data_IF_276520335402
#
_entry.id   IF_276520335402
#
_cell.length_a   1.000
_cell.length_b   1.000
_cell.length_c   1.000
_cell.angle_alpha   90.00
_cell.angle_beta   90.00
_cell.angle_gamma   90.00
#
_symmetry.space_group_name_H-M   'P 1'
#
loop_
_entity.id
_entity.type
_entity.pdbx_description
1 polymer ?
#
# COMPACT_ATOMS: atom_id res chain seq x y z
N UNK A 1 44.99 13.70 42.61
CA UNK A 1 44.51 12.34 41.91
C UNK A 1 43.35 11.91 42.68
N UNK A 2 42.56 12.36 41.10
CA UNK A 2 40.97 12.11 40.94
C UNK A 2 40.69 11.74 39.41
N UNK A 3 40.27 10.29 39.45
CA UNK A 3 40.40 9.73 37.77
C UNK A 3 39.20 10.41 37.23
N UNK A 4 39.20 10.57 35.45
CA UNK A 4 38.57 10.66 34.36
C UNK A 4 37.67 9.30 34.56
N UNK A 5 36.39 9.67 34.83
CA UNK A 5 35.26 8.97 34.24
C UNK A 5 35.21 9.50 32.82
N UNK A 6 35.35 8.79 32.44
CA UNK A 6 34.73 8.19 30.72
C UNK A 6 33.34 8.24 30.63
N UNK A 7 32.42 9.44 29.75
CA UNK A 7 30.92 9.44 29.91
C UNK A 7 30.91 8.65 29.04
N UNK A 8 30.37 7.48 29.02
CA UNK A 8 29.50 7.06 27.42
C UNK A 8 28.19 7.53 26.80
N UNK A 9 28.07 8.58 25.84
CA UNK A 9 27.34 8.74 25.59
C UNK A 9 26.50 8.23 24.46
N UNK A 10 25.51 7.33 25.10
CA UNK A 10 24.66 6.40 23.91
C UNK A 10 22.86 6.87 24.18
N UNK A 11 22.69 8.07 24.27
CA UNK A 11 21.05 8.03 24.50
C UNK A 11 20.86 8.38 23.22
N UNK A 12 19.75 7.44 22.78
CA UNK A 12 19.39 7.58 21.30
C UNK A 12 19.08 8.94 20.89
N UNK A 13 18.95 9.45 20.26
CA UNK A 13 18.82 10.72 19.50
C UNK A 13 16.94 10.97 19.72
N UNK A 14 16.43 11.71 20.40
CA UNK A 14 15.05 11.62 20.57
C UNK A 14 14.29 12.49 19.46
N UNK A 15 13.55 11.80 18.71
CA UNK A 15 12.40 12.63 17.95
C UNK A 15 11.69 13.07 18.22
N UNK A 16 11.26 13.95 18.10
CA UNK A 16 9.51 15.25 18.70
C UNK A 16 9.38 15.91 17.71
N UNK A 17 8.03 16.19 17.54
CA UNK A 17 7.04 16.69 16.82
C UNK A 17 6.48 17.21 17.89
N UNK A 18 6.49 18.79 18.03
CA UNK A 18 5.97 19.69 18.84
C UNK A 18 5.19 20.44 17.59
N UNK A 19 3.62 20.75 18.26
CA UNK A 19 3.18 21.97 17.72
C UNK A 19 2.83 23.18 18.41
N UNK A 20 3.64 24.77 18.45
CA UNK A 20 3.19 25.43 19.54
C UNK A 20 2.04 26.25 19.32
N UNK A 21 1.08 26.25 20.14
CA UNK A 21 -0.39 26.96 20.39
C UNK A 21 -0.17 27.97 20.10
N UNK A 22 0.64 29.23 19.28
CA UNK A 22 0.19 30.44 19.35
C UNK A 22 -0.89 30.70 18.34
N UNK A 23 -1.74 31.01 18.86
CA UNK A 23 -3.14 31.71 18.11
C UNK A 23 -3.05 33.20 17.56
N UNK A 24 -1.81 33.91 17.38
CA UNK A 24 -1.65 34.83 16.67
C UNK A 24 -0.89 34.84 15.00
N UNK A 25 -1.04 33.55 14.08
CA UNK A 25 -1.36 33.84 12.98
C UNK A 25 -2.07 35.14 11.96
N UNK A 26 -1.03 36.08 12.40
CA UNK A 26 -0.91 36.70 11.64
C UNK A 26 -0.81 36.53 9.57
N UNK A 27 -1.95 37.34 9.21
CA UNK A 27 -2.05 36.49 8.00
C UNK A 27 -1.03 37.90 7.18
N UNK A 28 -0.68 37.59 5.86
CA UNK A 28 0.30 37.82 5.26
C UNK A 28 1.65 37.98 5.98
N UNK A 29 2.60 36.96 5.64
CA UNK A 29 3.68 36.64 5.21
C UNK A 29 4.35 36.54 3.79
N UNK A 30 4.29 37.42 3.28
CA UNK A 30 5.19 36.82 2.11
C UNK A 30 6.05 36.46 1.70
N UNK A 31 6.06 35.18 2.79
CA UNK A 31 6.87 33.80 2.70
C UNK A 31 6.41 32.95 2.10
N UNK A 32 7.06 31.90 1.66
CA UNK A 32 6.79 30.51 1.16
C UNK A 32 5.80 29.62 2.37
N UNK A 33 5.21 28.94 2.25
CA UNK A 33 4.71 27.59 3.39
C UNK A 33 6.03 27.01 3.15
N UNK A 34 6.17 26.89 4.93
CA UNK A 34 7.37 25.75 4.84
C UNK A 34 6.80 24.36 5.44
N UNK A 35 6.93 23.74 4.61
CA UNK A 35 6.42 21.69 5.37
C UNK A 35 7.56 20.91 5.70
N UNK A 36 7.98 20.30 6.54
CA UNK A 36 8.71 18.79 7.08
C UNK A 36 7.71 17.90 6.32
N UNK A 37 8.53 16.92 4.80
CA UNK A 37 7.72 15.82 4.98
C UNK A 37 8.58 14.73 5.48
N UNK A 38 8.28 13.62 6.37
CA UNK A 38 9.09 13.00 7.38
C UNK A 38 8.89 12.01 6.05
N UNK A 39 9.84 11.20 5.87
CA UNK A 39 9.94 9.71 5.13
C UNK A 39 9.69 10.27 3.62
N UNK A 40 10.80 9.59 2.79
CA UNK A 40 11.40 9.83 1.59
C UNK A 40 10.48 8.32 0.37
N UNK A 41 9.62 7.81 1.04
CA UNK A 41 9.09 6.65 -0.09
C UNK A 41 8.15 7.51 -0.81
N UNK A 42 7.23 6.51 -1.46
CA UNK A 42 6.26 7.29 -2.50
C UNK A 42 5.25 8.33 -1.97
N UNK A 43 4.59 8.33 -0.84
CA UNK A 43 3.95 9.03 0.50
C UNK A 43 4.68 10.13 0.23
N UNK A 44 5.90 10.17 0.54
CA UNK A 44 6.67 11.91 1.15
C UNK A 44 6.98 12.40 0.05
N UNK A 45 7.79 11.70 -0.94
CA UNK A 45 8.37 12.08 -2.33
C UNK A 45 6.68 12.69 -3.14
N UNK A 46 5.48 11.85 -2.99
CA UNK A 46 4.57 12.42 -3.94
C UNK A 46 3.67 13.46 -2.70
N UNK A 47 4.10 14.19 -1.83
CA UNK A 47 3.80 15.07 -0.74
C UNK A 47 4.96 16.40 -1.02
N UNK A 48 6.03 15.92 -1.30
CA UNK A 48 6.88 17.10 -1.46
C UNK A 48 7.01 17.50 -2.59
N UNK A 49 7.08 16.66 -3.68
CA UNK A 49 7.04 17.39 -5.31
C UNK A 49 5.44 18.10 -5.18
N UNK A 50 4.42 17.98 -4.70
CA UNK A 50 2.89 18.55 -4.63
C UNK A 50 3.06 19.82 -3.83
N UNK A 51 3.55 20.13 -2.79
CA UNK A 51 3.70 20.93 -2.35
C UNK A 51 5.17 21.96 -3.38
N UNK A 52 6.44 21.72 -3.36
CA UNK A 52 7.01 22.50 -3.77
C UNK A 52 6.78 22.88 -5.17
N UNK A 53 6.00 21.74 -5.98
CA UNK A 53 5.47 22.45 -7.83
C UNK A 53 4.27 23.62 -7.41
N UNK A 54 4.02 23.59 -5.71
CA UNK A 54 2.70 25.04 -5.75
C UNK A 54 3.54 26.14 -5.15
N UNK A 55 4.84 25.90 -5.08
CA UNK A 55 5.63 27.18 -4.39
C UNK A 55 5.95 27.19 -2.60
N UNK A 56 5.68 25.73 -2.08
CA UNK A 56 5.95 26.17 -0.84
C UNK A 56 7.58 25.55 -0.67
N UNK A 57 7.91 25.69 0.47
CA UNK A 57 9.48 24.97 0.54
C UNK A 57 9.45 23.53 1.50
N UNK A 58 8.94 23.11 0.69
CA UNK A 58 9.10 21.07 1.26
C UNK A 58 10.53 20.97 1.74
N UNK A 59 10.75 20.28 2.66
CA UNK A 59 11.59 19.19 3.33
C UNK A 59 11.47 18.06 3.31
N UNK A 60 11.93 17.60 2.57
CA UNK A 60 12.01 16.07 2.62
C UNK A 60 13.13 14.96 3.07
N UNK A 61 12.68 14.89 4.10
CA UNK A 61 13.32 14.11 5.16
C UNK A 61 13.56 12.62 5.02
N UNK A 62 14.36 12.01 4.38
CA UNK A 62 14.78 10.32 4.46
C UNK A 62 16.04 10.16 5.05
N UNK A 63 15.87 9.36 6.22
CA UNK A 63 17.29 8.48 6.88
C UNK A 63 18.02 7.42 5.78
N UNK A 64 17.29 6.95 4.71
CA UNK A 64 18.31 5.68 4.23
C UNK A 64 17.69 6.00 2.38
N UNK A 65 17.99 6.80 1.72
CA UNK A 65 17.50 7.44 0.67
C UNK A 65 18.03 6.02 -0.20
N UNK A 66 18.96 5.26 0.29
CA UNK A 66 19.25 3.91 -0.57
C UNK A 66 18.27 2.72 -0.22
N UNK A 67 17.60 3.16 0.73
CA UNK A 67 16.98 1.97 1.55
C UNK A 67 15.42 1.73 0.66
N UNK A 68 14.79 0.34 0.52
CA UNK A 68 13.73 0.45 0.09
C UNK A 68 13.08 -0.55 1.14
N UNK A 69 11.85 -0.23 1.31
CA UNK A 69 10.85 -1.37 1.41
C UNK A 69 10.84 -2.55 1.29
N UNK A 70 10.78 -3.76 1.85
CA UNK A 70 10.34 -4.89 0.96
C UNK A 70 9.37 -4.75 0.36
N UNK A 71 8.82 -5.39 -0.74
CA UNK A 71 7.96 -5.26 -1.50
C UNK A 71 7.57 -6.32 -2.76
N UNK A 72 6.65 -6.39 -3.17
CA UNK A 72 6.14 -7.36 -4.37
C UNK A 72 5.89 -6.55 -5.55
N UNK A 73 5.88 -5.06 -5.09
CA UNK A 73 6.65 -4.27 -6.52
C UNK A 73 5.19 -4.50 -7.47
N UNK A 74 4.17 -4.73 -7.76
CA UNK A 74 3.37 -4.76 -8.60
C UNK A 74 2.55 -3.16 -8.45
N UNK A 75 2.20 -2.23 -9.61
CA UNK A 75 1.52 -1.14 -9.19
C UNK A 75 0.52 -1.27 -10.18
N UNK A 76 -0.78 -0.52 -10.21
CA UNK A 76 -1.86 -0.36 -10.87
C UNK A 76 -1.29 0.39 -12.31
N UNK A 77 -1.91 -0.14 -13.30
CA UNK A 77 -1.50 0.73 -15.14
C UNK A 77 -2.14 2.48 -14.75
N UNK A 78 -2.77 2.55 -14.12
CA UNK A 78 -3.47 4.29 -13.63
C UNK A 78 -2.31 5.03 -13.16
N UNK A 79 -1.21 4.31 -12.22
CA UNK A 79 -0.21 4.96 -11.51
C UNK A 79 0.89 5.66 -12.68
N UNK A 80 0.66 4.75 -13.50
CA UNK A 80 2.25 4.68 -14.58
C UNK A 80 2.01 6.37 -15.56
N UNK A 81 0.51 6.37 -15.84
CA UNK A 81 0.36 7.52 -16.35
C UNK A 81 0.21 8.84 -15.09
N UNK A 82 -0.48 8.72 -13.82
CA UNK A 82 -0.86 10.11 -13.09
C UNK A 82 0.54 10.30 -12.39
N UNK A 83 1.20 9.41 -12.43
CA UNK A 83 2.95 9.83 -11.53
C UNK A 83 4.14 9.85 -12.72
N UNK A 84 3.37 9.61 -13.78
CA UNK A 84 4.57 9.91 -14.99
C UNK A 84 5.93 9.35 -15.06
N UNK A 85 5.68 7.82 -14.67
CA UNK A 85 6.50 6.45 -14.49
C UNK A 85 7.17 6.14 -16.10
N UNK A 86 8.51 6.96 -16.19
CA UNK A 86 9.02 5.99 -17.24
C UNK A 86 9.02 4.65 -17.25
N UNK A 87 8.36 4.17 -18.80
CA UNK A 87 8.16 2.94 -18.73
C UNK A 87 9.12 1.87 -18.87
N UNK A 88 10.63 2.29 -19.42
CA UNK A 88 11.64 1.60 -18.61
C UNK A 88 11.96 1.51 -17.16
N UNK A 89 11.65 2.20 -16.77
CA UNK A 89 11.65 1.23 -15.07
C UNK A 89 10.34 0.29 -14.67
N UNK A 90 9.61 -0.07 -15.71
CA UNK A 90 8.81 -1.18 -15.29
C UNK A 90 10.01 -2.67 -15.93
N UNK A 91 10.13 -3.31 -14.78
CA UNK A 91 10.86 -4.69 -14.78
C UNK A 91 10.51 -5.60 -15.52
N UNK A 92 9.36 -5.55 -15.63
CA UNK A 92 8.35 -6.89 -16.00
C UNK A 92 6.57 -6.30 -16.06
N UNK A 93 6.47 -6.55 -17.17
CA UNK A 93 4.86 -6.19 -17.98
C UNK A 93 4.10 -7.88 -17.61
N UNK A 94 3.54 -7.80 -16.38
CA UNK A 94 2.71 -9.22 -15.87
C UNK A 94 1.06 -9.04 -16.86
N UNK A 95 1.34 -9.88 -17.54
CA UNK A 95 -0.25 -10.22 -18.85
C UNK A 95 -1.20 -11.45 -17.65
N UNK A 96 0.00 -12.33 -17.03
CA UNK A 96 -0.81 -13.38 -16.93
C UNK A 96 -0.51 -13.67 -15.23
N UNK A 97 -1.91 -13.63 -14.39
CA UNK A 97 -2.39 -14.06 -13.24
C UNK A 97 -2.48 -15.15 -12.95
N UNK A 98 -1.50 -16.35 -11.64
CA UNK A 98 -2.18 -17.29 -11.65
C UNK A 98 -2.53 -17.53 -9.64
N UNK A 99 -3.67 -17.97 -9.49
CA UNK A 99 -3.79 -17.85 -8.43
C UNK A 99 -4.24 -19.49 -8.09
N UNK A 100 -3.47 -20.16 -6.65
CA UNK A 100 -3.42 -21.15 -7.16
C UNK A 100 -4.25 -21.92 -5.60
N UNK A 101 -4.93 -22.47 -5.31
CA UNK A 101 -5.77 -22.66 -4.18
C UNK A 101 -5.19 -23.96 -3.29
N UNK A 102 -6.16 -24.19 -2.20
CA UNK A 102 -5.28 -24.98 -0.97
C UNK A 102 -5.12 -26.29 -1.47
N UNK A 103 -6.18 -27.18 -2.34
CA UNK A 103 -5.80 -27.81 -3.25
C UNK A 103 -5.06 -28.39 -4.36
N UNK A 104 -3.89 -27.20 -4.58
CA UNK A 104 -3.01 -26.82 -5.67
C UNK A 104 -4.39 -27.21 -6.90
N UNK A 105 -5.37 -26.51 -6.84
CA UNK A 105 -5.92 -26.01 -8.16
C UNK A 105 -5.81 -24.49 -8.20
N UNK A 106 -5.31 -24.66 -10.08
CA UNK A 106 -5.13 -23.20 -10.57
C UNK A 106 -6.32 -22.47 -11.41
N UNK A 107 -6.35 -21.43 -10.80
CA UNK A 107 -7.21 -20.67 -11.54
C UNK A 107 -5.90 -19.40 -12.36
N UNK A 108 -5.96 -19.57 -13.57
CA UNK A 108 -5.85 -18.55 -14.75
C UNK A 108 -6.58 -17.14 -14.81
N UNK A 109 -5.56 -16.03 -13.62
CA UNK A 109 -6.47 -14.40 -13.92
C UNK A 109 -6.00 -13.67 -14.93
N UNK A 110 -6.00 -13.99 -16.19
CA UNK A 110 -5.68 -13.65 -17.25
C UNK A 110 -6.59 -13.24 -18.76
N UNK A 111 -7.67 -13.74 -19.01
CA UNK A 111 -8.53 -13.90 -19.79
C UNK A 111 -9.32 -12.24 -19.92
N UNK A 112 -9.51 -11.84 -18.99
CA UNK A 112 -10.38 -10.62 -19.09
C UNK A 112 -9.81 -9.59 -19.40
N UNK A 113 -8.29 -9.57 -19.31
CA UNK A 113 -7.34 -8.42 -19.26
C UNK A 113 -7.59 -7.68 -20.40
N UNK A 114 -7.67 -6.64 -20.00
CA UNK A 114 -8.03 -5.54 -21.58
C UNK A 114 -6.94 -5.52 -22.43
N UNK A 115 -6.91 -5.74 -23.65
CA UNK A 115 -5.70 -5.69 -24.96
C UNK A 115 -5.06 -4.56 -24.89
N UNK A 116 -3.47 -4.71 -24.37
CA UNK A 116 -2.49 -3.84 -24.34
C UNK A 116 -2.21 -3.47 -22.38
N UNK A 117 -2.83 -3.94 -21.90
CA UNK A 117 -2.95 -3.94 -20.37
C UNK A 117 -1.73 -5.24 -19.89
N UNK A 118 -1.21 -4.63 -18.76
CA UNK A 118 -0.30 -5.16 -18.21
C UNK A 118 -0.67 -4.79 -16.58
N UNK A 119 0.02 -5.84 -15.72
CA UNK A 119 0.31 -5.36 -14.27
C UNK A 119 1.75 -4.99 -14.22
N UNK A 120 2.42 -3.63 -14.02
CA UNK A 120 3.75 -3.20 -14.18
C UNK A 120 4.56 -3.81 -12.76
N UNK A 121 5.25 -4.33 -12.99
CA UNK A 121 5.97 -4.77 -11.44
C UNK A 121 7.83 -4.03 -11.57
N UNK A 122 7.61 -3.63 -10.36
CA UNK A 122 8.78 -2.63 -10.60
C UNK A 122 9.56 -3.00 -9.05
N UNK A 123 10.99 -2.47 -9.16
CA UNK A 123 11.93 -2.52 -8.09
C UNK A 123 11.65 -1.09 -7.02
N UNK A 124 11.36 -1.38 -5.68
CA UNK A 124 11.62 0.38 -4.97
C UNK A 124 12.10 0.64 -4.89
N UNK A 125 13.20 0.35 -4.72
CA UNK A 125 15.08 1.09 -5.15
C UNK A 125 15.02 2.07 -6.14
N UNK A 126 14.24 1.71 -7.17
CA UNK A 126 14.37 2.33 -8.43
C UNK A 126 13.25 3.69 -8.45
N UNK A 127 11.75 2.96 -7.88
CA UNK A 127 10.86 3.57 -8.08
C UNK A 127 10.96 4.67 -6.67
N UNK A 128 11.40 4.32 -5.88
CA UNK A 128 11.11 5.84 -4.56
C UNK A 128 12.31 6.36 -4.73
N UNK A 129 13.76 6.43 -5.43
CA UNK A 129 14.49 7.16 -6.23
C UNK A 129 14.36 8.10 -7.33
N UNK A 130 13.45 7.52 -8.34
CA UNK A 130 12.53 8.39 -9.40
C UNK A 130 11.83 9.06 -8.70
N UNK A 131 10.82 9.17 -7.95
CA UNK A 131 9.93 9.78 -7.45
C UNK A 131 11.12 10.90 -6.07
N UNK A 132 11.67 10.54 -5.62
CA UNK A 132 12.57 11.68 -4.83
C UNK A 132 13.06 12.89 -5.84
N UNK A 133 13.52 12.42 -7.24
CA UNK A 133 14.51 13.01 -7.88
C UNK A 133 13.71 14.16 -8.49
N UNK A 134 12.31 13.69 -8.68
CA UNK A 134 10.90 14.38 -9.19
C UNK A 134 10.57 16.02 -8.52
N UNK A 135 10.20 15.34 -6.79
CA UNK A 135 10.25 15.96 -5.80
C UNK A 135 11.56 17.08 -5.98
N UNK A 136 12.51 16.70 -5.95
CA UNK A 136 13.63 18.01 -5.88
C UNK A 136 13.67 18.56 -7.49
N UNK A 137 13.45 18.17 -8.76
CA UNK A 137 13.23 18.75 -9.70
C UNK A 137 12.23 19.91 -9.44
N UNK A 138 11.11 19.42 -8.91
CA UNK A 138 9.67 20.21 -8.46
C UNK A 138 11.09 21.56 -7.27
N UNK A 139 11.78 21.70 -6.93
CA UNK A 139 12.21 22.61 -6.00
C UNK A 139 11.94 21.41 -4.05
N UNK A 140 11.72 20.15 -4.04
CA UNK A 140 12.12 20.01 -2.43
C UNK A 140 13.55 20.12 -2.36
N UNK A 141 13.75 20.60 -0.95
CA UNK A 141 15.05 20.67 -0.62
C UNK A 141 15.03 18.75 0.35
N UNK A 142 15.94 18.21 -0.47
CA UNK A 142 16.15 16.57 0.31
C UNK A 142 17.10 16.75 1.18
N UNK A 143 16.70 16.18 2.69
CA UNK A 143 17.29 15.88 3.55
C UNK A 143 17.75 14.54 4.01
N UNK A 144 19.22 14.71 3.94
CA UNK A 144 19.44 13.02 4.33
C UNK A 144 19.53 12.79 5.86
N UNK A 145 18.46 12.59 6.40
CA UNK A 145 18.16 12.44 7.63
C UNK A 145 19.08 13.52 8.57
N UNK A 146 17.74 14.02 9.18
CA UNK A 146 18.05 15.26 9.89
C UNK A 146 18.48 15.29 11.36
N UNK A 147 19.45 16.23 12.24
CA UNK A 147 19.84 15.90 12.57
C UNK A 147 20.10 17.37 13.67
N UNK A 148 19.02 17.54 14.55
CA UNK A 148 18.57 19.07 14.63
C UNK A 148 17.20 19.76 14.74
N UNK A 149 16.73 20.46 14.89
CA UNK A 149 15.78 21.36 15.20
C UNK A 149 15.65 22.15 13.54
N UNK A 150 13.91 21.84 12.85
CA UNK A 150 13.19 22.41 11.92
C UNK A 150 12.47 22.94 11.99
N UNK A 151 12.11 24.28 12.08
CA UNK A 151 10.93 25.03 12.22
C UNK A 151 9.84 24.97 11.04
N UNK A 152 8.99 24.95 11.08
CA UNK A 152 7.81 24.78 10.00
C UNK A 152 6.69 25.19 10.16
N UNK A 153 5.76 25.33 9.10
CA UNK A 153 4.75 25.96 9.64
C UNK A 153 3.93 24.63 9.73
N UNK A 154 3.68 23.14 8.98
CA UNK A 154 3.18 21.57 9.01
C UNK A 154 4.09 20.70 8.66
N UNK A 155 3.49 19.68 8.85
CA UNK A 155 3.89 18.26 9.02
C UNK A 155 3.55 17.37 7.84
N UNK A 156 4.52 16.38 7.37
CA UNK A 156 3.30 15.69 6.51
C UNK A 156 4.17 14.20 7.00
N UNK A 157 3.66 13.50 7.85
CA UNK A 157 4.06 12.14 8.08
C UNK A 157 4.13 11.01 7.27
N UNK A 158 5.24 10.89 6.36
CA UNK A 158 5.17 9.65 5.75
C UNK A 158 6.42 8.74 5.95
N UNK A 159 6.35 8.34 7.31
CA UNK A 159 7.69 7.66 7.60
C UNK A 159 7.20 6.32 7.92
N UNK A 160 6.25 5.99 7.29
CA UNK A 160 6.38 4.13 7.13
C UNK A 160 4.77 3.63 7.95
N UNK A 161 4.72 2.37 7.89
CA UNK A 161 4.43 1.27 9.52
C UNK A 161 4.87 1.62 10.79
N UNK A 162 5.49 2.25 10.81
CA UNK A 162 6.71 2.53 12.01
C UNK A 162 6.40 3.80 12.50
N UNK A 163 5.93 4.59 12.12
CA UNK A 163 5.80 5.80 11.61
C UNK A 163 5.70 6.34 13.60
N UNK A 164 6.86 7.60 13.88
CA UNK A 164 7.32 7.87 15.03
C UNK A 164 6.48 9.22 14.78
N UNK A 165 6.12 9.92 13.77
CA UNK A 165 5.24 11.14 13.78
C UNK A 165 4.16 10.82 14.00
N UNK A 166 3.28 9.50 13.85
CA UNK A 166 1.89 9.21 14.22
C UNK A 166 1.93 8.91 15.74
N UNK A 167 3.08 8.23 16.40
CA UNK A 167 3.04 7.93 17.49
C UNK A 167 3.13 9.42 18.32
N UNK A 168 3.84 10.39 18.32
CA UNK A 168 4.30 11.82 18.65
C UNK A 168 2.60 12.70 18.71
N UNK A 169 2.06 12.16 17.57
CA UNK A 169 0.82 13.18 17.64
C UNK A 169 -0.59 12.74 18.26
N UNK A 170 -0.34 11.64 18.99
CA UNK A 170 -1.34 10.30 19.77
C UNK A 170 -2.79 10.28 18.44
N UNK A 171 -1.91 9.56 17.21
CA UNK A 171 -2.69 9.19 15.95
C UNK A 171 -3.41 7.40 16.11
N UNK A 172 -3.36 7.03 17.57
CA UNK A 172 -3.77 6.16 17.45
C UNK A 172 -3.11 4.68 16.88
N UNK A 173 -3.27 3.32 17.24
CA UNK A 173 -2.78 2.15 16.80
C UNK A 173 -3.36 1.72 15.59
N UNK A 174 -3.33 0.95 15.03
CA UNK A 174 -3.59 0.29 13.99
C UNK A 174 -3.04 -1.11 13.98
N UNK A 175 -3.70 -2.57 13.56
CA UNK A 175 -3.31 -3.48 13.28
C UNK A 175 -2.30 -3.68 11.95
N UNK A 176 -0.60 -4.28 11.92
CA UNK A 176 -0.57 -5.04 10.96
C UNK A 176 -0.06 -6.35 10.69
N UNK A 177 0.03 -6.33 9.63
CA UNK A 177 0.52 -7.99 9.13
C UNK A 177 1.75 -7.86 8.93
N UNK A 178 2.68 -8.95 9.32
CA UNK A 178 4.14 -9.12 8.83
C UNK A 178 4.58 -10.03 7.45
N UNK A 179 4.38 -8.88 6.60
CA UNK A 179 5.47 -9.17 5.71
C UNK A 179 6.92 -10.25 5.03
N UNK A 180 6.92 -11.27 4.91
CA UNK A 180 8.29 -12.27 4.68
C UNK A 180 8.34 -12.55 3.29
N UNK A 181 9.69 -11.93 2.64
CA UNK A 181 10.16 -12.48 1.58
C UNK A 181 11.47 -12.77 1.49
N UNK A 182 11.85 -13.79 0.56
CA UNK A 182 13.15 -13.57 -0.45
C UNK A 182 13.25 -13.42 -1.72
N UNK A 183 14.27 -12.51 -1.86
CA UNK A 183 14.09 -12.47 -3.48
C UNK A 183 15.37 -13.89 -3.94
N UNK A 184 14.56 -14.37 -5.01
CA UNK A 184 15.29 -15.88 -5.07
C UNK A 184 15.82 -15.24 -7.06
N UNK A 185 17.28 -15.17 -7.14
CA UNK A 185 17.80 -14.97 -8.30
C UNK A 185 17.76 -16.30 -9.26
N UNK A 186 16.95 -16.35 -10.33
CA UNK A 186 16.78 -17.83 -11.10
C UNK A 186 17.99 -17.75 -12.27
N UNK A 187 18.07 -18.60 -12.87
CA UNK A 187 19.17 -19.14 -14.02
C UNK A 187 18.07 -18.55 -15.40
N UNK A 188 18.54 -17.70 -16.05
CA UNK A 188 18.07 -17.36 -17.32
C UNK A 188 17.01 -18.47 -18.04
N UNK A 189 16.75 -19.35 -18.28
CA UNK A 189 16.25 -20.66 -18.66
C UNK A 189 14.92 -20.39 -17.61
N UNK A 190 14.95 -20.93 -16.81
CA UNK A 190 14.09 -20.83 -15.60
C UNK A 190 13.45 -19.49 -15.11
N UNK A 191 13.92 -18.13 -15.40
CA UNK A 191 13.33 -16.71 -15.49
C UNK A 191 12.52 -16.91 -16.59
N UNK A 192 12.31 -17.74 -17.73
CA UNK A 192 11.55 -17.94 -18.97
C UNK A 192 9.83 -17.55 -18.28
N UNK A 193 9.77 -18.79 -17.48
CA UNK A 193 8.58 -19.03 -16.92
C UNK A 193 8.18 -18.13 -16.19
N UNK A 194 8.71 -16.93 -15.86
CA UNK A 194 7.69 -16.01 -14.58
C UNK A 194 8.24 -14.30 -15.52
N UNK A 195 8.66 -14.70 -16.80
CA UNK A 195 8.51 -13.56 -17.91
C UNK A 195 7.72 -12.22 -17.91
N UNK A 196 5.95 -13.13 -17.76
CA UNK A 196 4.80 -12.37 -17.65
C UNK A 196 3.76 -12.79 -17.02
N UNK A 197 4.64 -13.77 -16.03
CA UNK A 197 3.31 -14.50 -14.90
C UNK A 197 3.74 -13.97 -13.40
N UNK A 198 2.93 -14.15 -12.83
CA UNK A 198 3.04 -13.48 -11.28
C UNK A 198 1.74 -14.47 -10.69
N UNK A 199 2.64 -15.22 -9.51
CA UNK A 199 1.50 -16.61 -8.59
C UNK A 199 1.28 -15.95 -7.80
N UNK A 200 -0.09 -15.90 -7.20
CA UNK A 200 -0.13 -16.15 -5.58
C UNK A 200 -0.81 -17.62 -5.04
N UNK A 201 -0.72 -17.87 -4.23
CA UNK A 201 -1.04 -18.92 -2.93
C UNK A 201 -1.93 -18.66 -2.30
N UNK A 202 -3.14 -19.42 -2.44
CA UNK A 202 -3.81 -19.24 -1.15
C UNK A 202 -4.20 -20.64 -0.26
N UNK A 203 -3.98 -20.60 1.18
CA UNK A 203 -3.98 -21.36 1.62
C UNK A 203 -3.26 -21.50 3.16
N UNK A 204 -4.02 -21.99 4.07
CA UNK A 204 -3.07 -22.10 5.43
C UNK A 204 -1.92 -22.62 5.68
N UNK A 205 -1.55 -23.48 4.79
CA UNK A 205 -0.06 -23.71 4.99
C UNK A 205 0.27 -22.72 4.31
N UNK A 206 0.64 -21.63 3.64
CA UNK A 206 1.28 -20.72 3.23
C UNK A 206 1.07 -19.21 3.96
N UNK A 207 0.18 -19.27 4.60
CA UNK A 207 -0.84 -17.80 5.40
C UNK A 207 -2.16 -18.47 5.59
N UNK A 208 -2.77 -18.00 7.12
CA UNK A 208 -3.73 -18.44 7.71
C UNK A 208 -4.57 -17.23 7.23
N UNK A 209 -4.39 -15.95 7.01
CA UNK A 209 -4.70 -14.66 7.00
C UNK A 209 -4.80 -13.49 5.85
N UNK A 210 -3.76 -14.23 5.01
CA UNK A 210 -2.98 -13.17 3.98
C UNK A 210 -2.64 -14.60 2.42
N UNK A 211 -1.88 -14.40 2.05
CA UNK A 211 -1.35 -15.16 0.66
C UNK A 211 0.04 -15.43 0.51
N UNK A 212 0.69 -16.61 0.19
CA UNK A 212 1.89 -16.23 -0.67
C UNK A 212 2.33 -15.58 -1.85
N UNK A 213 3.15 -15.45 -2.57
CA UNK A 213 3.11 -15.04 -3.73
C UNK A 213 4.67 -15.78 -4.13
N UNK A 214 4.91 -15.28 -5.67
CA UNK A 214 5.82 -15.66 -6.64
C UNK A 214 6.05 -14.25 -7.53
N UNK A 215 6.10 -13.17 -7.29
CA UNK A 215 6.57 -12.50 -7.72
C UNK A 215 7.59 -11.80 -9.02
N UNK A 216 7.86 -11.34 -10.31
CA UNK A 216 9.11 -11.38 -11.16
C UNK A 216 9.34 -9.85 -10.83
N UNK A 217 10.48 -10.07 -11.22
CA UNK A 217 11.22 -8.43 -11.41
C UNK A 217 12.09 -9.02 -12.23
N UNK A 218 13.15 -8.12 -12.59
CA UNK A 218 14.51 -7.87 -13.83
C UNK A 218 14.87 -9.30 -13.82
N UNK A 219 15.47 -9.64 -12.91
CA UNK A 219 16.48 -10.92 -12.69
C UNK A 219 16.29 -11.75 -11.41
N UNK A 220 15.20 -11.82 -10.97
CA UNK A 220 14.79 -12.24 -9.45
C UNK A 220 13.54 -12.76 -9.63
N UNK A 221 12.81 -13.58 -8.75
CA UNK A 221 11.48 -13.40 -8.28
C UNK A 221 11.16 -13.28 -6.43
N UNK A 222 10.33 -12.36 -5.94
CA UNK A 222 10.11 -12.07 -5.07
C UNK A 222 9.22 -13.37 -4.91
N UNK A 223 9.74 -14.17 -3.59
CA UNK A 223 9.00 -15.57 -2.81
C UNK A 223 8.79 -14.96 -1.54
N UNK A 224 7.67 -14.90 -1.06
CA UNK A 224 6.84 -14.52 0.11
C UNK A 224 6.00 -14.73 0.59
N UNK A 225 5.39 -14.26 1.38
CA UNK A 225 4.06 -14.63 2.65
C UNK A 225 3.89 -13.49 3.47
N UNK A 226 2.55 -13.17 3.67
CA UNK A 226 2.57 -12.48 4.91
C UNK A 226 1.49 -12.79 6.20
N UNK A 227 1.22 -12.87 7.34
CA UNK A 227 0.18 -13.04 8.47
C UNK A 227 -0.06 -11.60 9.01
N UNK A 228 -1.38 -11.51 9.92
CA UNK A 228 -1.38 -11.30 10.55
C UNK A 228 -1.83 -11.87 11.90
N UNK A 229 -2.05 -12.86 11.79
CA UNK A 229 -2.41 -13.86 13.16
C UNK A 229 -1.50 -14.81 13.57
N UNK A 230 -0.16 -15.25 12.53
CA UNK A 230 0.85 -16.24 13.00
C UNK A 230 1.59 -15.63 12.54
N UNK A 231 2.28 -14.54 13.26
CA UNK A 231 3.71 -13.71 13.04
C UNK A 231 5.07 -14.57 13.40
N UNK A 232 4.67 -14.93 14.62
CA UNK A 232 5.55 -15.94 15.12
C UNK A 232 5.90 -17.04 14.29
N UNK A 233 4.94 -17.70 13.54
CA UNK A 233 5.61 -18.56 12.24
C UNK A 233 5.68 -18.22 11.23
N UNK A 234 6.18 -16.77 11.12
CA UNK A 234 6.19 -16.56 9.38
C UNK A 234 7.63 -17.01 8.55
N UNK A 235 8.35 -17.80 9.36
CA UNK A 235 9.54 -18.56 8.52
C UNK A 235 9.50 -20.21 8.45
N UNK A 236 8.09 -20.45 9.13
CA UNK A 236 7.18 -21.96 8.66
C UNK A 236 6.48 -22.07 7.21
N UNK A 237 5.85 -20.60 7.45
CA UNK A 237 4.95 -19.90 5.92
C UNK A 237 6.01 -20.28 4.96
N UNK A 238 7.21 -19.29 5.43
CA UNK A 238 7.70 -19.43 3.97
C UNK A 238 8.31 -20.61 3.66
N UNK A 239 8.84 -21.03 4.34
CA UNK A 239 9.29 -22.70 3.85
C UNK A 239 8.38 -23.30 3.37
N UNK A 240 6.75 -23.23 3.35
CA UNK A 240 5.84 -23.51 2.82
C UNK A 240 5.44 -23.21 1.29
N UNK A 241 5.44 -21.72 1.23
CA UNK A 241 5.35 -21.33 0.15
C UNK A 241 6.62 -21.51 -0.65
N UNK A 242 7.72 -21.70 -0.12
CA UNK A 242 8.94 -21.83 -0.89
C UNK A 242 9.01 -23.31 -1.55
N UNK A 243 8.16 -24.69 -0.53
CA UNK A 243 7.93 -26.21 -0.74
C UNK A 243 6.66 -25.88 -2.22
N UNK A 244 6.14 -24.82 -2.14
CA UNK A 244 4.72 -25.20 -3.49
C UNK A 244 5.39 -24.95 -4.60
N UNK A 245 6.31 -23.48 -4.15
CA UNK A 245 6.89 -23.20 -5.64
C UNK A 245 8.70 -23.62 -6.06
N UNK A 246 8.65 -24.63 -5.12
CA UNK A 246 9.95 -25.22 -5.48
C UNK A 246 10.45 -25.88 -6.89
N UNK A 247 9.52 -27.08 -7.41
CA UNK A 247 9.96 -26.76 -8.64
C UNK A 247 10.00 -25.53 -10.35
N UNK A 248 9.46 -24.90 -9.90
CA UNK A 248 9.60 -23.74 -10.55
C UNK A 248 10.33 -22.51 -10.66
N UNK A 249 11.41 -22.79 -8.95
CA UNK A 249 12.45 -21.97 -8.42
C UNK A 249 13.68 -22.62 -8.58
N UNK A 250 13.60 -24.10 -9.02
CA UNK A 250 14.78 -24.68 -9.12
C UNK A 250 15.81 -24.28 -9.49
N UNK A 251 16.82 -24.55 -8.71
CA UNK A 251 18.27 -23.55 -9.10
C UNK A 251 18.49 -22.47 -8.70
N UNK A 252 17.61 -21.85 -7.97
CA UNK A 252 17.48 -20.41 -7.82
C UNK A 252 18.51 -20.48 -6.45
N UNK A 253 18.90 -18.68 -6.35
CA UNK A 253 19.78 -19.04 -5.55
C UNK A 253 19.09 -17.18 -4.61
N UNK A 254 19.08 -17.91 -3.10
CA UNK A 254 18.82 -16.70 -2.52
C UNK A 254 19.48 -15.60 -2.17
N UNK A 255 19.42 -14.39 -2.67
CA UNK A 255 20.13 -12.78 -2.81
C UNK A 255 19.70 -12.25 -1.31
N UNK A 256 18.76 -12.28 -1.09
CA UNK A 256 18.10 -11.58 0.05
C UNK A 256 17.13 -11.82 0.82
N UNK A 257 16.98 -11.18 2.24
CA UNK A 257 15.72 -12.57 2.97
C UNK A 257 15.24 -10.56 3.66
N UNK A 258 13.75 -10.72 3.63
CA UNK A 258 13.52 -9.17 3.97
C UNK A 258 12.16 -9.32 4.84
N UNK A 259 12.00 -8.67 5.95
CA UNK A 259 10.67 -8.62 6.25
C UNK A 259 9.50 -7.10 6.49
N UNK A 260 8.76 -6.59 6.44
CA UNK A 260 8.30 -5.51 7.02
C UNK A 260 7.20 -5.67 7.24
N UNK A 261 6.15 -4.82 8.38
CA UNK A 261 4.91 -4.70 9.20
C UNK A 261 4.35 -3.75 7.58
N UNK A 262 2.71 -4.36 7.57
CA UNK A 262 2.10 -3.95 6.79
C UNK A 262 0.93 -3.90 6.85
N UNK A 263 0.36 -2.15 7.41
CA UNK A 263 -0.66 -1.85 8.15
C UNK A 263 -2.17 -2.41 7.31
N UNK A 264 -3.28 -2.77 7.95
CA UNK A 264 -4.48 -3.25 7.84
C UNK A 264 -6.01 -2.63 7.61
N UNK A 265 -5.80 -1.62 8.34
CA UNK A 265 -6.49 -0.41 8.47
C UNK A 265 -6.21 0.57 8.67
N UNK A 266 -7.07 2.29 8.13
CA UNK A 266 -6.68 3.64 8.52
C UNK A 266 -6.75 3.46 10.16
N UNK A 267 -5.32 4.47 10.14
CA UNK A 267 -5.99 5.02 11.95
C UNK A 267 -6.51 5.78 12.04
N UNK A 268 -7.39 5.89 13.64
CA UNK A 268 -8.65 6.37 14.10
C UNK A 268 -8.02 8.29 13.77
N UNK A 269 -6.83 8.90 13.78
CA UNK A 269 -6.73 9.96 13.26
C UNK A 269 -5.61 10.03 12.83
N UNK A 270 -6.38 10.63 11.06
CA UNK A 270 -4.75 11.10 10.64
C UNK A 270 -4.24 12.34 10.40
N UNK A 271 -5.08 13.45 10.60
CA UNK A 271 -4.93 14.76 10.78
C UNK A 271 -5.24 14.86 12.34
N UNK A 272 -3.50 15.62 12.87
CA UNK A 272 -4.01 16.37 14.71
C UNK A 272 -3.45 17.96 14.22
N UNK A 273 -3.94 18.60 14.54
CA UNK A 273 -3.09 20.12 14.58
C UNK A 273 -2.95 20.56 12.96
N UNK A 274 -1.54 20.66 13.07
CA UNK A 274 -1.36 20.64 11.25
C UNK A 274 -0.07 19.46 11.37
N UNK A 275 -0.67 18.58 11.44
CA UNK A 275 0.13 17.76 10.96
C UNK A 275 -0.97 16.49 10.58
N UNK A 276 -0.23 15.73 8.71
CA UNK A 276 -1.49 14.75 8.18
C UNK A 276 -0.41 14.03 8.31
N UNK A 277 -1.50 12.34 8.28
CA UNK A 277 -0.36 10.89 7.85
C UNK A 277 -0.74 11.09 6.60
N UNK A 278 -0.01 10.35 6.01
CA UNK A 278 -0.31 9.76 4.48
C UNK A 278 0.12 8.16 4.28
N UNK A 279 0.24 7.62 3.16
CA UNK A 279 0.51 6.28 2.99
C UNK A 279 0.40 5.32 4.41
N UNK A 280 1.40 4.39 4.44
CA UNK A 280 1.45 3.20 5.51
C UNK A 280 1.32 4.17 6.96
N UNK A 281 1.79 5.22 7.01
CA UNK A 281 2.21 6.24 8.41
C UNK A 281 0.70 6.05 8.83
N UNK A 282 -0.82 6.51 7.63
CA UNK A 282 -1.72 6.50 7.77
C UNK A 282 -2.97 5.35 7.91
N UNK A 283 -1.94 4.02 7.64
CA UNK A 283 -2.75 3.05 7.54
C UNK A 283 -3.40 2.76 5.64
N UNK A 284 -2.84 3.33 4.38
CA UNK A 284 -3.13 3.54 3.71
C UNK A 284 -2.85 2.00 2.79
N UNK A 285 -3.51 0.90 3.23
CA UNK A 285 -2.96 -0.31 2.56
C UNK A 285 -4.39 -1.42 2.41
N UNK A 286 -4.63 -1.79 1.63
CA UNK A 286 -5.75 -2.72 1.53
C UNK A 286 -5.29 -3.87 1.81
N UNK A 287 -6.03 -4.26 2.65
CA UNK A 287 -5.93 -5.87 3.64
C UNK A 287 -6.00 -6.40 2.43
N UNK A 288 -7.26 -7.21 1.68
CA UNK A 288 -7.18 -8.58 0.76
C UNK A 288 -6.28 -8.42 -0.28
N UNK A 289 -5.40 -7.30 -0.70
CA UNK A 289 -4.19 -7.50 -1.82
C UNK A 289 -2.85 -7.17 -0.88
N UNK A 290 -2.78 -6.70 0.17
CA UNK A 290 -1.33 -5.63 1.03
C UNK A 290 -1.00 -4.69 -0.54
N UNK A 291 -1.79 -4.29 -0.96
CA UNK A 291 -1.10 -3.04 -2.22
C UNK A 291 -1.96 -1.41 -1.47
N UNK A 292 -0.11 -0.82 -1.47
CA UNK A 292 -0.09 0.05 -0.82
C UNK A 292 0.67 1.49 -1.51
N UNK A 293 1.31 1.05 -2.58
CA UNK A 293 2.12 1.49 -3.59
C UNK A 293 1.61 2.99 -3.62
N UNK A 294 0.59 2.77 -4.72
CA UNK A 294 -0.73 3.94 -5.26
C UNK A 294 -1.25 4.67 -4.33
N UNK A 295 -1.96 3.96 -2.84
CA UNK A 295 -2.40 4.50 -1.83
C UNK A 295 -1.22 5.75 -1.01
N UNK A 296 0.10 5.26 -1.10
CA UNK A 296 0.74 5.78 -0.40
C UNK A 296 0.89 7.20 -1.46
N UNK A 297 1.74 6.81 -2.34
CA UNK A 297 1.81 8.30 -3.65
C UNK A 297 0.67 9.30 -3.52
N UNK A 298 -0.40 8.39 -4.20
CA UNK A 298 -1.80 9.20 -4.22
C UNK A 298 -2.12 10.23 -2.69
N UNK A 299 -2.15 9.77 -1.72
CA UNK A 299 -2.26 10.07 -0.50
C UNK A 299 -0.99 11.54 -0.33
N UNK A 300 -0.04 11.08 -0.20
CA UNK A 300 0.84 12.16 0.09
C UNK A 300 0.46 13.54 -1.15
N UNK A 301 0.15 13.04 -2.92
CA UNK A 301 0.00 14.22 -3.84
C UNK A 301 -1.39 14.58 -2.99
N UNK A 302 -2.24 14.39 -2.95
CA UNK A 302 -3.40 14.80 -2.21
C UNK A 302 -3.12 15.76 -0.85
N UNK A 303 -2.00 15.32 -0.12
CA UNK A 303 -1.80 16.15 1.22
C UNK A 303 -1.14 17.24 0.75
N UNK A 304 -0.29 17.26 0.04
CA UNK A 304 0.36 18.36 -0.49
C UNK A 304 0.02 19.34 -1.12
N UNK A 305 -0.97 19.12 -1.91
CA UNK A 305 -1.96 20.06 -3.06
C UNK A 305 -3.02 20.51 -1.63
N UNK A 306 -3.58 20.19 -1.07
CA UNK A 306 -4.82 20.65 0.28
C UNK A 306 -3.98 21.28 0.66
N UNK A 307 -2.65 21.41 1.67
CA UNK A 307 -1.37 21.80 2.53
C UNK A 307 -1.47 23.34 1.41
N UNK A 308 -1.05 23.61 0.48
CA UNK A 308 -0.55 24.27 -0.86
C UNK A 308 -2.25 25.36 -1.12
N UNK A 309 -3.07 24.86 -1.42
CA UNK A 309 -4.39 25.27 -1.19
C UNK A 309 -5.21 26.08 -0.35
N UNK A 310 -4.77 25.29 0.62
CA UNK A 310 -5.05 26.04 2.23
C UNK A 310 -4.34 27.45 2.50
N UNK A 311 -3.36 27.48 2.13
CA UNK A 311 -2.14 28.45 2.50
C UNK A 311 -2.31 29.29 1.65
N UNK A 312 -2.39 28.80 0.56
CA UNK A 312 -2.19 30.02 -0.45
C UNK A 312 -3.87 31.17 -0.18
N UNK A 313 -5.36 30.30 -0.02
CA UNK A 313 -6.67 31.15 0.60
C UNK A 313 -6.40 31.64 1.58
N UNK A 314 -5.84 31.17 2.92
CA UNK A 314 -5.68 31.73 4.50
C UNK A 314 -4.57 32.28 4.96
N UNK A 315 -3.22 31.81 4.06
CA UNK A 315 -1.95 31.98 4.82
C UNK A 315 -1.96 31.26 6.01
N UNK A 316 -2.94 30.32 6.27
CA UNK A 316 -2.27 29.43 7.72
C UNK A 316 -3.03 27.90 7.05
N UNK A 317 -2.12 26.81 7.58
CA UNK A 317 -2.75 25.74 7.57
C UNK A 317 -3.52 25.09 9.01
N UNK A 318 -4.65 24.65 8.80
CA UNK A 318 -5.29 23.82 10.12
C UNK A 318 -5.78 22.59 9.74
N UNK A 319 -6.04 21.97 11.45
CA UNK A 319 -7.00 21.01 11.44
C UNK A 319 -7.85 20.19 10.22
N UNK A 320 -8.72 21.85 10.99
CA UNK A 320 -9.98 22.03 9.62
C UNK A 320 -9.54 21.67 8.38
N UNK A 321 -8.70 22.22 7.87
CA UNK A 321 -8.79 22.75 6.26
C UNK A 321 -7.98 21.53 5.99
N UNK A 322 -6.87 20.41 6.64
CA UNK A 322 -6.96 19.18 5.99
C UNK A 322 -7.43 18.33 6.03
N UNK A 323 -8.31 18.41 6.93
CA UNK A 323 -9.11 17.26 7.16
C UNK A 323 -10.33 17.52 5.98
N UNK A 324 -10.76 19.05 5.92
CA UNK A 324 -11.65 19.14 4.82
C UNK A 324 -11.13 19.02 3.29
N UNK A 325 -9.60 19.14 2.89
CA UNK A 325 -9.45 19.76 1.84
C UNK A 325 -8.06 18.35 1.29
N UNK A 326 -8.05 17.50 2.10
CA UNK A 326 -7.12 16.45 2.14
C UNK A 326 -7.81 14.63 2.81
N UNK A 327 -8.10 14.90 4.10
CA UNK A 327 -8.75 13.40 4.74
C UNK A 327 -10.04 12.95 3.84
N UNK A 328 -11.43 14.25 3.86
CA UNK A 328 -12.38 14.12 3.04
C UNK A 328 -12.46 13.43 2.01
N UNK A 329 -11.15 14.47 0.63
CA UNK A 329 -11.22 13.81 -0.46
C UNK A 329 -10.79 12.76 -0.41
N UNK A 330 -9.92 12.07 0.18
CA UNK A 330 -9.23 10.65 0.03
C UNK A 330 -10.09 10.02 0.92
N UNK A 331 -11.11 9.98 1.75
CA UNK A 331 -12.15 9.38 2.23
C UNK A 331 -13.34 8.85 0.68
N UNK A 332 -13.76 9.81 0.73
CA UNK A 332 -14.65 9.73 -0.75
C UNK A 332 -14.71 9.17 -1.51
N UNK A 333 -13.23 8.88 -1.51
CA UNK A 333 -12.79 8.60 -3.03
C UNK A 333 -12.70 6.94 -2.98
N UNK A 334 -11.67 6.22 -1.69
CA UNK A 334 -11.07 5.37 -1.56
C UNK A 334 -12.12 4.50 -0.84
N UNK A 335 -12.73 5.18 0.24
CA UNK A 335 -13.18 4.12 2.01
C UNK A 335 -14.51 3.05 1.40
N UNK A 336 -14.91 3.69 0.64
CA UNK A 336 -16.06 2.35 0.18
C UNK A 336 -14.97 0.76 -0.57
N UNK A 337 -14.65 1.50 -1.22
CA UNK A 337 -13.57 0.26 -1.96
C UNK A 337 -12.48 -0.41 -0.63
N UNK A 338 -11.96 0.26 0.25
CA UNK A 338 -11.20 -0.19 1.22
C UNK A 338 -12.07 -1.24 1.88
N UNK A 339 -13.67 -0.98 2.58
CA UNK A 339 -14.40 -1.51 3.08
C UNK A 339 -14.95 -3.21 2.66
N UNK A 340 -14.94 -2.79 0.95
CA UNK A 340 -15.55 -4.13 -0.15
C UNK A 340 -14.50 -4.60 0.43
N UNK A 341 -12.65 -4.52 0.21
CA UNK A 341 -11.85 -5.12 0.01
C UNK A 341 -11.62 -6.03 1.34
N UNK A 342 -11.41 -5.19 2.75
CA UNK A 342 -11.86 -6.09 3.98
C UNK A 342 -13.00 -6.71 3.81
N UNK A 343 -14.25 -6.63 3.40
CA UNK A 343 -15.22 -7.84 3.40
C UNK A 343 -14.84 -8.79 2.79
N UNK A 344 -14.31 -8.97 1.57
CA UNK A 344 -13.74 -9.84 0.94
C UNK A 344 -13.28 -10.65 1.52
N UNK A 345 -12.15 -9.98 2.23
CA UNK A 345 -11.27 -10.86 2.88
C UNK A 345 -11.59 -12.07 4.05
N UNK A 346 -12.49 -10.96 4.56
CA UNK A 346 -13.34 -11.77 5.78
C UNK A 346 -14.13 -12.76 5.54
N UNK A 347 -14.87 -13.08 4.40
CA UNK A 347 -15.28 -14.25 3.68
C UNK A 347 -14.37 -15.45 2.79
N UNK A 348 -13.42 -14.85 2.94
CA UNK A 348 -12.40 -15.84 1.77
C UNK A 348 -11.01 -16.10 2.53
N UNK A 349 -10.55 -15.63 3.57
CA UNK A 349 -9.72 -16.04 4.07
C UNK A 349 -9.98 -16.29 5.04
N UNK A 350 -10.92 -16.41 5.91
CA UNK A 350 -11.47 -17.24 7.04
C UNK A 350 -11.14 -18.94 7.48
N UNK A 351 -10.88 -19.78 6.35
CA UNK A 351 -10.72 -20.63 6.16
C UNK A 351 -10.12 -21.30 4.78
N UNK A 352 -9.93 -22.88 4.63
CA UNK A 352 -9.34 -23.11 2.97
C UNK A 352 -10.49 -23.75 2.18
N UNK A 353 -11.65 -23.16 2.83
CA UNK A 353 -13.09 -23.65 2.22
C UNK A 353 -13.18 -22.60 1.42
N UNK A 354 -12.82 -21.47 2.16
CA UNK A 354 -13.33 -20.09 1.61
C UNK A 354 -12.27 -19.63 0.37
N UNK A 355 -11.14 -20.25 0.78
CA UNK A 355 -10.15 -19.75 -0.27
C UNK A 355 -10.01 -20.68 -1.54
N UNK A 356 -10.75 -22.17 -1.38
CA UNK A 356 -11.03 -22.81 -3.04
C UNK A 356 -12.23 -21.87 -3.51
N UNK A 357 -13.18 -21.56 -2.74
CA UNK A 357 -14.16 -21.03 -3.33
C UNK A 357 -13.52 -19.02 -3.85
N UNK A 358 -12.71 -18.85 -3.42
CA UNK A 358 -12.00 -17.42 -4.10
C UNK A 358 -11.12 -17.74 -5.11
N UNK A 359 -10.66 -18.94 -5.43
CA UNK A 359 -9.65 -19.36 -6.53
C UNK A 359 -10.59 -19.83 -8.02
N UNK A 360 -11.81 -20.57 -7.04
CA UNK A 360 -13.17 -21.01 -8.22
C UNK A 360 -13.74 -19.89 -8.93
N UNK A 361 -13.99 -18.47 -8.24
CA UNK A 361 -14.41 -17.21 -8.29
C UNK A 361 -13.32 -16.37 -9.61
N UNK A 362 -11.88 -16.64 -9.12
CA UNK A 362 -10.94 -15.89 -10.23
C UNK A 362 -10.91 -16.54 -11.15
N UNK A 363 -11.48 -18.04 -11.44
CA UNK A 363 -11.75 -18.71 -12.88
C UNK A 363 -12.67 -18.14 -14.07
N UNK A 364 -13.25 -17.35 -13.25
CA UNK A 364 -15.03 -16.15 -13.47
C UNK A 364 -14.27 -15.67 -14.38
N UNK A 365 -14.90 -15.09 -15.86
CA UNK A 365 -14.57 -13.86 -16.56
C UNK A 365 -14.90 -12.43 -16.28
N UNK A 366 -16.14 -12.55 -15.76
CA UNK A 366 -17.13 -11.63 -14.85
C UNK A 366 -16.39 -11.16 -14.10
N UNK A 367 -15.58 -11.72 -13.48
CA UNK A 367 -15.10 -11.25 -12.20
C UNK A 367 -13.64 -10.68 -12.49
N UNK A 368 -13.17 -11.89 -13.05
CA UNK A 368 -11.40 -10.68 -14.10
C UNK A 368 -11.81 -9.74 -14.19
N UNK A 369 -13.05 -9.59 -15.08
CA UNK A 369 -13.60 -8.23 -16.07
C UNK A 369 -13.45 -6.95 -15.09
N UNK A 370 -14.12 -7.27 -14.19
CA UNK A 370 -14.25 -6.06 -13.06
C UNK A 370 -13.65 -5.95 -12.09
N UNK A 371 -12.74 -6.94 -11.90
CA UNK A 371 -11.32 -7.14 -10.85
C UNK A 371 -10.32 -6.37 -11.72
N UNK A 372 -10.21 -6.33 -12.86
CA UNK A 372 -9.74 -6.05 -13.84
C UNK A 372 -9.48 -4.41 -13.67
N UNK A 373 -10.68 -3.93 -14.29
CA UNK A 373 -11.37 -2.50 -13.92
C UNK A 373 -10.87 -1.88 -13.20
N UNK A 374 -11.48 -2.55 -11.80
CA UNK A 374 -10.89 -1.41 -10.56
C UNK A 374 -9.31 -1.44 -10.07
N UNK A 375 -8.91 -3.04 -10.27
CA UNK A 375 -7.24 -2.87 -10.07
C UNK A 375 -6.78 -1.93 -10.78
N UNK A 376 -6.81 -1.71 -12.05
CA UNK A 376 -6.05 -1.01 -12.88
C UNK A 376 -6.13 0.21 -12.77
N UNK A 377 -7.16 0.92 -12.78
CA UNK A 377 -7.58 2.16 -12.61
C UNK A 377 -7.73 2.55 -11.03
N UNK A 378 -8.18 2.08 -10.22
CA UNK A 378 -8.58 2.18 -8.90
C UNK A 378 -9.78 2.80 -8.67
N UNK A 379 -10.97 2.68 -9.89
CA UNK A 379 -12.19 3.28 -9.56
C UNK A 379 -13.27 2.23 -9.47
N UNK A 380 -14.04 2.19 -8.13
CA UNK A 380 -15.24 1.13 -8.24
C UNK A 380 -16.34 1.50 -9.34
N UNK A 381 -15.91 0.50 -10.21
CA UNK A 381 -17.03 0.28 -11.35
C UNK A 381 -18.23 0.06 -11.23
N UNK A 382 -19.46 0.79 -11.27
CA UNK A 382 -20.97 0.03 -11.06
C UNK A 382 -21.17 -1.39 -11.56
N UNK A 383 -21.50 -1.95 -11.16
CA UNK A 383 -22.16 -3.10 -11.89
C UNK A 383 -23.41 -3.31 -12.80
N UNK A 384 -23.44 -4.18 -13.72
CA UNK A 384 -24.54 -4.33 -14.71
C UNK A 384 -25.57 -5.21 -13.37
N UNK A 385 -26.46 -5.02 -13.36
CA UNK A 385 -27.69 -5.65 -12.32
C UNK A 385 -27.55 -6.99 -12.42
N UNK A 386 -27.77 -7.76 -13.76
CA UNK A 386 -27.88 -8.72 -13.62
C UNK A 386 -26.51 -9.88 -13.79
N UNK A 387 -25.26 -9.06 -14.38
CA UNK A 387 -23.90 -9.38 -13.82
C UNK A 387 -23.76 -9.96 -11.94
N UNK A 388 -24.38 -8.48 -11.60
CA UNK A 388 -24.36 -8.86 -10.61
C UNK A 388 -25.22 -9.82 -9.28
N UNK A 389 -26.17 -10.23 -9.83
CA UNK A 389 -27.33 -11.02 -9.57
C UNK A 389 -26.68 -12.58 -9.46
N UNK A 390 -25.66 -12.75 -10.83
CA UNK A 390 -25.03 -14.15 -11.37
C UNK A 390 -24.32 -14.26 -10.72
N UNK A 391 -23.16 -13.07 -10.49
CA UNK A 391 -22.16 -13.27 -9.58
C UNK A 391 -22.28 -13.33 -8.06
N UNK A 392 -23.38 -13.31 -7.66
CA UNK A 392 -23.93 -13.65 -5.66
C UNK A 392 -24.21 -15.16 -5.63
N UNK A 393 -25.31 -15.47 -7.30
CA UNK A 393 -25.83 -16.75 -7.09
C UNK A 393 -24.35 -17.54 -7.05
N UNK A 394 -23.41 -17.57 -8.01
CA UNK A 394 -22.41 -18.03 -8.92
C UNK A 394 -21.49 -18.01 -7.37
N UNK A 395 -21.03 -17.03 -6.73
CA UNK A 395 -20.30 -17.24 -5.11
C UNK A 395 -20.87 -18.16 -4.19
N UNK A 396 -22.23 -17.32 -4.26
CA UNK A 396 -23.09 -18.58 -3.22
C UNK A 396 -23.25 -20.08 -3.43
N UNK A 397 -23.78 -20.66 -4.73
CA UNK A 397 -22.55 -22.06 -5.33
C UNK A 397 -21.81 -22.56 -4.84
N UNK A 398 -20.28 -21.18 -5.21
CA UNK A 398 -19.23 -22.20 -5.12
C UNK A 398 -19.30 -22.22 -3.44
N UNK A 399 -19.26 -21.15 -2.79
CA UNK A 399 -19.22 -21.29 -1.43
C UNK A 399 -19.90 -22.64 -0.62
N UNK A 400 -21.56 -22.69 -1.26
CA UNK A 400 -22.32 -24.27 -1.03
C UNK A 400 -21.31 -25.25 -0.95
N UNK A 401 -21.10 -25.65 -2.53
CA UNK A 401 -20.23 -26.82 -3.16
C UNK A 401 -18.64 -26.72 -1.85
N UNK A 402 -18.11 -26.05 -1.57
CA UNK A 402 -17.06 -25.95 -0.99
C UNK A 402 -17.37 -26.17 0.85
N UNK A 403 -19.00 -26.08 0.86
CA UNK A 403 -19.45 -26.09 2.17
C UNK A 403 -19.07 -25.39 3.42
N UNK A 404 -18.80 -23.72 2.94
CA UNK A 404 -18.63 -22.96 3.70
C UNK A 404 -20.32 -22.35 4.56
N UNK A 405 -21.24 -22.76 4.10
CA UNK A 405 -22.70 -22.35 4.22
C UNK A 405 -22.29 -21.59 6.26
N UNK A 406 -22.72 -20.14 6.94
CA UNK A 406 -22.91 -20.33 7.83
C UNK A 406 -22.94 -18.33 7.90
N UNK A 407 -22.98 -17.55 8.95
CA UNK A 407 -23.42 -16.38 9.24
C UNK A 407 -22.57 -14.93 8.26
N UNK A 408 -21.98 -15.33 7.25
CA UNK A 408 -21.60 -14.58 6.58
C UNK A 408 -22.13 -14.27 4.92
N UNK A 409 -23.03 -15.37 4.88
CA UNK A 409 -23.70 -14.92 3.79
C UNK A 409 -24.53 -13.70 3.78
N UNK A 410 -25.27 -13.39 4.84
CA UNK A 410 -26.35 -12.66 5.53
C UNK A 410 -25.39 -11.07 5.93
N UNK A 411 -23.93 -11.31 6.03
CA UNK A 411 -23.06 -10.39 6.01
C UNK A 411 -23.28 -9.69 4.90
N UNK A 412 -22.69 -10.26 4.01
CA UNK A 412 -22.66 -9.92 2.18
C UNK A 412 -24.31 -9.45 1.73
N UNK A 413 -25.41 -9.39 1.92
CA UNK A 413 -26.46 -9.64 2.00
C UNK A 413 -27.04 -8.04 2.21
N UNK A 414 -26.10 -7.46 3.81
CA UNK A 414 -26.59 -6.68 4.54
C UNK A 414 -25.80 -5.02 3.80
N UNK A 415 -24.34 -5.87 3.32
CA UNK A 415 -23.42 -4.85 2.80
C UNK A 415 -23.80 -4.16 1.40
N UNK A 416 -24.45 -5.29 0.37
CA UNK A 416 -25.35 -4.93 -0.86
C UNK A 416 -26.81 -4.18 -0.38
N UNK A 417 -27.05 -4.05 1.05
CA UNK A 417 -28.42 -3.47 0.68
C UNK A 417 -27.93 -2.04 0.85
N UNK A 418 -26.84 -1.54 2.03
CA UNK A 418 -26.21 -0.47 2.33
C UNK A 418 -25.58 0.42 0.70
N UNK A 419 -24.86 -0.55 -0.08
CA UNK A 419 -23.98 0.20 -1.16
C UNK A 419 -25.95 0.27 -2.23
N UNK A 420 -26.76 -0.28 -2.23
CA UNK A 420 -27.56 -0.04 -3.11
C UNK A 420 -28.34 0.79 -2.90
N UNK A 421 -28.64 1.55 -1.11
CA UNK A 421 -29.27 2.27 -0.64
C UNK A 421 -28.42 3.53 -0.49
N UNK A 422 -27.19 3.81 -0.90
CA UNK A 422 -26.32 4.48 -1.27
C UNK A 422 -26.15 5.54 -2.71
N UNK A 423 -26.61 4.45 -3.73
CA UNK A 423 -26.70 4.63 -5.07
C UNK A 423 -28.16 5.43 -5.56
N UNK A 424 -28.92 4.93 -4.64
CA UNK A 424 -30.29 5.79 -4.75
C UNK A 424 -30.07 7.07 -4.49
N UNK A 425 -29.38 7.89 -3.78
CA UNK A 425 -29.23 8.90 -3.18
C UNK A 425 -28.56 9.86 -4.19
N UNK A 426 -27.80 9.62 -5.14
CA UNK A 426 -27.07 10.35 -6.19
C UNK A 426 -28.24 10.66 -7.46
#
# INVERSE_FOLDING_TARGET
MVTMGAATCHSPARFAVSCSSNSSASAATGRPLRVAVVGGGPAGASAAEALASSGAQAFLVERSPAGAKPCGGAIPLCMVDEFAIPRELVDRRVTRMRVLSPSNLAADFSRALPPGAHIPMLRREVLDSFLRRRAADAGATLVPGLRGVLEVDAVVGADGANSRVAREVGAGDYTTAIAFQERIRLPDAAMGYYDDLAEMYVGGDVSPDFYGWVFPKCDHVAVGTGTVCAKPEIKRLQTAIRARAGPKIAGGQVIKVEAHPIPEHPRPRRVVGRVALVGDAAGYVTRCSGEGIYFAAKSGRLCGQAMAEEWARTGAVTEAGLKRGYLRRWDDEYLLMFRFLDLLQQVFYGGNAGREALVEMCADEYVQRRTFESYLYKRMVPGEPLGELRLLWRTVASMMRCGVLGREVERLRRVERQARELQLRV
#
